data_IF_036349400237
#
_entry.id   IF_036349400237
#
_cell.length_a   1.000
_cell.length_b   1.000
_cell.length_c   1.000
_cell.angle_alpha   90.00
_cell.angle_beta   90.00
_cell.angle_gamma   90.00
#
_symmetry.space_group_name_H-M   'P 1'
#
loop_
_entity.id
_entity.type
_entity.pdbx_description
1 polymer ?
#
# COMPACT_ATOMS: atom_id res chain seq x y z
N UNK A 1 0.94 -12.16 4.58
CA UNK A 1 0.45 -11.09 3.84
C UNK A 1 1.86 -10.17 3.40
N UNK A 2 1.79 -9.30 2.30
CA UNK A 2 3.01 -8.95 1.86
C UNK A 2 2.40 -7.10 1.66
N UNK A 3 3.46 -6.00 2.27
CA UNK A 3 3.03 -4.81 1.22
C UNK A 3 4.28 -4.58 0.20
N UNK A 4 3.70 -4.15 -0.48
CA UNK A 4 4.63 -4.32 -2.17
C UNK A 4 4.35 -2.75 -2.24
N UNK A 5 5.48 -1.63 -2.64
CA UNK A 5 5.57 -0.91 -2.95
C UNK A 5 6.52 -0.19 -4.04
N UNK A 6 5.35 0.90 -4.97
CA UNK A 6 5.89 0.99 -6.28
C UNK A 6 6.89 2.16 -6.38
N UNK A 7 8.04 2.12 -6.68
CA UNK A 7 9.17 2.97 -6.91
C UNK A 7 9.40 3.60 -8.56
N UNK A 8 9.05 2.85 -8.97
CA UNK A 8 9.26 3.44 -10.17
C UNK A 8 8.76 4.80 -10.76
N UNK A 9 9.51 5.81 -11.50
CA UNK A 9 8.92 6.98 -11.68
C UNK A 9 8.60 7.34 -13.64
N UNK A 10 7.91 6.14 -13.96
CA UNK A 10 7.69 5.95 -15.01
C UNK A 10 6.87 7.07 -15.98
N UNK A 11 5.65 7.29 -14.40
CA UNK A 11 4.99 8.52 -14.93
C UNK A 11 4.91 9.90 -13.82
N UNK A 12 4.36 11.26 -14.62
CA UNK A 12 4.64 12.36 -14.48
C UNK A 12 3.86 12.12 -13.03
N UNK A 13 3.08 11.57 -12.71
CA UNK A 13 2.12 11.67 -10.82
C UNK A 13 3.08 11.12 -10.77
N UNK A 14 3.53 9.53 -10.66
CA UNK A 14 4.33 8.91 -10.02
C UNK A 14 5.51 10.15 -9.28
N UNK A 15 5.91 10.37 -10.32
CA UNK A 15 7.29 11.21 -9.62
C UNK A 15 6.74 12.67 -9.05
N UNK A 16 5.51 13.38 -9.38
CA UNK A 16 5.07 14.18 -8.41
C UNK A 16 4.50 13.86 -6.68
N UNK A 17 4.35 12.60 -6.72
CA UNK A 17 4.27 12.36 -5.68
C UNK A 17 5.44 11.62 -4.79
N UNK A 18 6.66 10.78 -5.33
CA UNK A 18 7.77 10.66 -4.92
C UNK A 18 8.53 11.67 -4.58
N UNK A 19 8.10 12.66 -5.42
CA UNK A 19 9.39 14.71 -5.18
C UNK A 19 8.26 14.47 -3.75
N UNK A 20 6.89 14.69 -3.45
CA UNK A 20 6.20 15.56 -2.96
C UNK A 20 6.70 14.67 -0.80
N UNK A 21 5.97 13.79 -1.11
CA UNK A 21 6.24 12.47 -0.20
C UNK A 21 7.85 12.28 0.53
N UNK A 22 8.57 12.92 -0.84
CA UNK A 22 10.40 12.93 -0.29
C UNK A 22 10.62 11.74 -0.67
N UNK A 23 10.44 10.56 -0.76
CA UNK A 23 10.58 9.27 -0.89
C UNK A 23 10.52 8.55 -2.18
N UNK A 24 10.95 7.46 -2.26
CA UNK A 24 11.11 6.78 -3.68
C UNK A 24 9.63 6.39 -3.75
N UNK A 25 8.99 5.94 -3.20
CA UNK A 25 7.42 4.94 -2.97
C UNK A 25 6.48 5.86 -3.57
N UNK A 26 5.37 5.91 -4.64
CA UNK A 26 4.55 6.38 -5.11
C UNK A 26 3.10 6.08 -5.45
N UNK A 27 3.20 4.42 -4.58
CA UNK A 27 1.58 3.41 -4.33
C UNK A 27 2.27 2.39 -4.05
N UNK A 28 0.94 2.37 -2.89
CA UNK A 28 0.92 0.96 -1.92
C UNK A 28 -0.12 -0.09 -2.54
N UNK A 29 0.29 -1.27 -2.01
CA UNK A 29 -0.57 -2.69 -2.49
C UNK A 29 -0.51 -3.99 -1.13
N UNK A 30 -1.36 -4.25 -0.66
CA UNK A 30 -1.47 -5.18 0.13
C UNK A 30 -1.99 -6.74 -0.32
N UNK A 31 -0.45 -7.30 -0.62
CA UNK A 31 -0.90 -9.08 -1.23
C UNK A 31 -1.30 -9.76 -0.49
N UNK A 32 -2.37 -10.72 -0.48
CA UNK A 32 -3.05 -11.31 0.12
C UNK A 32 -2.39 -13.11 -0.08
N UNK A 33 -2.15 -13.78 0.27
CA UNK A 33 -2.12 -15.32 0.86
C UNK A 33 -2.47 -16.01 -0.94
N UNK A 34 -3.91 -15.94 -1.45
CA UNK A 34 -4.36 -16.00 -2.46
C UNK A 34 -3.34 -15.55 -3.66
N UNK A 35 -3.11 -14.34 -3.78
CA UNK A 35 -2.41 -13.50 -4.79
C UNK A 35 -2.83 -12.16 -5.31
N UNK A 36 -4.07 -11.91 -4.68
CA UNK A 36 -4.67 -10.88 -4.88
C UNK A 36 -4.17 -9.81 -3.93
N UNK A 37 -4.41 -8.59 -4.33
CA UNK A 37 -3.97 -7.23 -4.15
C UNK A 37 -5.15 -6.28 -3.96
N UNK A 38 -4.67 -5.83 -2.58
CA UNK A 38 -5.50 -4.63 -1.96
C UNK A 38 -5.22 -3.52 -2.29
N UNK A 39 -6.03 -2.14 -2.69
CA UNK A 39 -5.20 -0.97 -2.36
C UNK A 39 -6.14 0.33 -2.93
N UNK A 40 -6.22 1.29 -2.82
CA UNK A 40 -7.03 2.18 -3.39
C UNK A 40 -5.96 3.15 -4.40
N UNK A 41 -6.62 2.70 -5.78
CA UNK A 41 -5.50 3.62 -6.61
C UNK A 41 -6.42 4.30 -7.57
N UNK A 42 -5.72 5.64 -8.08
CA UNK A 42 -6.28 6.25 -9.36
C UNK A 42 -6.70 6.25 -10.70
N UNK A 43 -5.76 4.76 -10.92
CA UNK A 43 -6.09 4.41 -12.47
C UNK A 43 -7.39 3.54 -12.19
N UNK A 44 -7.39 2.98 -11.20
CA UNK A 44 -9.03 1.95 -10.62
C UNK A 44 -10.06 2.56 -10.21
N UNK A 45 -9.49 4.32 -10.01
CA UNK A 45 -10.85 5.46 -9.56
C UNK A 45 -11.16 5.10 -7.89
N UNK A 46 -10.58 4.42 -7.18
CA UNK A 46 -11.08 3.88 -5.86
C UNK A 46 -10.27 2.25 -4.81
N UNK A 47 -11.06 2.21 -4.07
CA UNK A 47 -10.98 0.74 -3.42
C UNK A 47 -10.94 -0.46 -4.21
N UNK A 48 -10.22 -1.22 -4.56
CA UNK A 48 -10.13 -2.32 -5.45
C UNK A 48 -9.39 -3.54 -4.69
N UNK A 49 -9.62 -4.79 -5.14
CA UNK A 49 -8.91 -5.87 -4.95
C UNK A 49 -8.46 -6.26 -6.33
N UNK A 50 -7.60 -7.11 -6.89
CA UNK A 50 -7.16 -7.83 -8.23
C UNK A 50 -5.81 -8.07 -8.65
N UNK A 51 -5.82 -8.97 -9.06
CA UNK A 51 -4.50 -9.65 -9.39
C UNK A 51 -3.56 -8.57 -10.23
N UNK A 52 -1.97 -8.53 -9.59
CA UNK A 52 -1.28 -7.63 -9.90
C UNK A 52 -0.09 -8.36 -10.63
N UNK A 53 0.22 -7.94 -11.43
CA UNK A 53 1.92 -8.56 -11.94
C UNK A 53 2.83 -7.64 -11.58
N UNK A 54 3.88 -8.64 -10.34
CA UNK A 54 5.03 -7.44 -10.00
C UNK A 54 5.78 -7.25 -10.92
N UNK A 55 6.85 -6.48 -11.04
CA UNK A 55 8.25 -6.21 -11.58
C UNK A 55 8.97 -5.58 -10.96
N UNK A 56 10.05 -6.98 -10.12
CA UNK A 56 11.08 -7.01 -9.26
C UNK A 56 11.62 -5.27 -9.34
N UNK A 57 12.53 -5.26 -10.79
CA UNK A 57 12.81 -3.58 -10.74
C UNK A 57 11.94 -2.29 -9.85
N UNK A 58 10.40 -2.54 -10.39
CA UNK A 58 9.72 -1.55 -10.43
C UNK A 58 9.21 -1.47 -8.67
N UNK A 59 9.35 -2.49 -8.04
CA UNK A 59 8.20 -3.26 -6.70
C UNK A 59 9.37 -3.36 -5.52
N UNK A 60 9.66 -2.92 -4.31
CA UNK A 60 10.34 -3.45 -2.90
C UNK A 60 9.30 -4.03 -2.33
N UNK A 61 9.38 -5.05 -1.47
CA UNK A 61 8.26 -5.96 -1.00
C UNK A 61 8.54 -5.81 0.61
N UNK A 62 7.54 -5.70 1.30
CA UNK A 62 7.97 -5.75 3.11
C UNK A 62 6.97 -6.81 3.29
N UNK A 63 7.51 -8.04 4.11
CA UNK A 63 6.69 -9.11 4.54
C UNK A 63 5.88 -8.80 5.98
N UNK A 64 5.09 -8.68 5.84
CA UNK A 64 4.38 -8.41 7.63
C UNK A 64 4.34 -9.38 8.10
N UNK A 65 4.71 -9.56 9.84
CA UNK A 65 5.24 -10.34 10.68
C UNK A 65 4.09 -11.24 11.32
N UNK A 66 4.20 -12.55 11.49
CA UNK A 66 2.93 -13.12 12.30
C UNK A 66 1.79 -12.25 13.02
N UNK A 67 0.68 -12.35 13.41
CA UNK A 67 0.05 -11.47 13.93
C UNK A 67 -0.80 -10.60 13.28
N UNK A 68 -1.19 -10.60 11.96
CA UNK A 68 -1.93 -9.43 10.76
C UNK A 68 -2.34 -10.45 10.53
N UNK A 69 -4.07 -10.17 10.71
CA UNK A 69 -5.20 -10.81 10.54
C UNK A 69 -5.78 -11.03 9.12
N UNK A 70 -5.33 -11.61 8.13
CA UNK A 70 -5.44 -11.38 7.08
C UNK A 70 -7.22 -11.95 6.68
N UNK A 71 -7.66 -12.12 7.31
CA UNK A 71 -8.79 -12.03 6.96
C UNK A 71 -9.61 -10.59 6.79
N UNK A 72 -9.72 -10.21 8.10
CA UNK A 72 -10.08 -8.90 8.32
C UNK A 72 -9.63 -8.00 7.61
N UNK A 73 -7.65 -8.00 6.90
CA UNK A 73 -7.82 -6.84 6.01
C UNK A 73 -8.69 -6.97 4.78
N UNK A 74 -8.77 -8.59 4.24
CA UNK A 74 -10.11 -8.94 3.17
C UNK A 74 -10.96 -8.45 3.49
N UNK A 75 -11.95 -9.01 4.71
CA UNK A 75 -13.15 -7.99 4.73
C UNK A 75 -13.07 -6.40 4.56
N UNK A 76 -12.22 -5.89 5.33
CA UNK A 76 -12.08 -4.63 5.07
C UNK A 76 -12.29 -3.89 3.55
N UNK A 77 -11.18 -4.81 3.10
CA UNK A 77 -11.61 -4.20 0.88
C UNK A 77 -13.25 -4.42 0.34
N UNK A 78 -13.44 -5.80 0.82
CA UNK A 78 -14.61 -6.22 0.46
C UNK A 78 -15.89 -4.88 0.86
N UNK A 79 -15.26 -4.64 2.08
CA UNK A 79 -16.68 -3.33 2.27
C UNK A 79 -16.39 -2.23 1.41
N UNK A 80 -14.97 -2.10 1.39
CA UNK A 80 -14.86 -0.53 0.82
C UNK A 80 -14.80 -0.63 -0.45
N UNK A 81 -15.17 -1.84 -1.05
CA UNK A 81 -14.90 -1.50 -2.52
C UNK A 81 -15.81 -1.07 -3.05
N UNK A 82 -15.23 -0.17 -4.02
CA UNK A 82 -15.93 0.69 -5.21
C UNK A 82 -15.66 2.77 -4.49
N UNK A 83 -15.69 2.50 -3.27
CA UNK A 83 -15.27 3.64 -2.72
C UNK A 83 -14.52 4.42 -3.51
N UNK A 84 -14.47 5.61 -3.55
CA UNK A 84 -13.86 6.46 -4.50
C UNK A 84 -12.26 7.34 -4.39
N UNK A 85 -11.28 6.90 -5.04
CA UNK A 85 -9.52 7.72 -4.90
C UNK A 85 -9.79 8.82 -4.44
N UNK A 86 -9.39 9.04 -3.18
CA UNK A 86 -9.10 10.63 -2.75
C UNK A 86 -8.12 11.63 -3.50
N UNK A 87 -8.31 12.14 -4.62
CA UNK A 87 -7.54 13.11 -5.23
C UNK A 87 -7.05 14.34 -4.84
N UNK A 88 -8.00 14.90 -3.75
CA UNK A 88 -7.59 15.96 -2.46
C UNK A 88 -6.82 15.37 -1.75
N UNK A 89 -6.82 14.36 -1.32
CA UNK A 89 -6.09 13.74 -0.30
C UNK A 89 -4.28 13.72 -0.41
N UNK A 90 -3.87 13.83 -2.01
CA UNK A 90 -2.65 13.98 -2.05
C UNK A 90 -2.54 15.32 -1.93
N UNK A 91 -2.73 16.33 -2.47
CA UNK A 91 -2.75 17.30 -2.36
C UNK A 91 -3.09 17.87 -0.53
N UNK A 92 -3.99 17.42 0.26
CA UNK A 92 -3.92 17.98 1.65
C UNK A 92 -3.02 17.57 2.29
N UNK A 93 -1.73 16.78 1.86
CA UNK A 93 -0.79 16.48 3.21
C UNK A 93 0.64 17.31 2.66
N UNK A 94 -0.01 18.47 1.78
CA UNK A 94 0.39 19.76 1.32
C UNK A 94 0.04 20.87 1.94
N UNK A 95 -1.33 20.94 1.87
CA UNK A 95 -1.63 22.54 2.83
C UNK A 95 -2.10 21.88 3.32
N UNK A 96 -3.25 23.22 4.58
CA UNK A 96 -3.26 23.16 5.60
C UNK A 96 -4.19 21.63 5.94
N UNK A 97 -5.02 20.74 6.65
CA UNK A 97 -5.50 19.42 7.04
C UNK A 97 -6.48 19.94 6.06
N UNK A 98 -6.97 19.35 4.88
CA UNK A 98 -8.56 18.70 4.42
C UNK A 98 -8.82 17.85 5.26
N UNK A 99 -10.18 18.00 6.12
CA UNK A 99 -10.90 17.31 6.87
C UNK A 99 -10.90 15.83 6.02
N UNK A 100 -10.33 15.10 6.37
CA UNK A 100 -11.09 13.28 6.22
C UNK A 100 -12.48 13.34 5.49
N UNK A 101 -12.13 13.36 4.31
CA UNK A 101 -13.02 13.15 3.38
C UNK A 101 -13.82 11.71 3.43
N UNK A 102 -15.10 11.23 4.37
CA UNK A 102 -15.31 9.95 4.38
C UNK A 102 -15.89 9.78 2.89
N UNK A 103 -15.64 8.09 2.83
CA UNK A 103 -15.34 7.18 1.79
C UNK A 103 -14.47 7.62 0.57
N UNK A 104 -13.52 8.12 1.13
CA UNK A 104 -12.34 8.28 0.11
C UNK A 104 -10.92 8.08 0.30
N UNK A 105 -10.28 7.26 -0.77
CA UNK A 105 -9.18 6.84 0.08
C UNK A 105 -8.22 7.15 -0.76
N UNK A 106 -6.48 7.40 -0.02
CA UNK A 106 -4.98 7.12 -1.05
C UNK A 106 -4.85 5.45 -0.68
N UNK A 107 -4.00 5.32 -1.44
CA UNK A 107 -3.34 3.76 -1.57
C UNK A 107 -2.83 3.65 0.00
N UNK A 108 -1.73 4.17 0.75
CA UNK A 108 -1.47 3.76 1.94
C UNK A 108 -2.65 4.17 3.05
N UNK A 109 -3.62 4.85 2.76
CA UNK A 109 -4.58 4.55 3.83
C UNK A 109 -5.14 3.98 4.05
N UNK A 110 -5.84 3.36 2.61
CA UNK A 110 -6.32 1.90 2.10
C UNK A 110 -5.80 0.82 2.84
N UNK A 111 -4.84 0.90 2.89
CA UNK A 111 -3.79 -0.60 3.57
C UNK A 111 -3.68 -0.30 4.73
N UNK A 112 -3.34 0.86 5.40
CA UNK A 112 -3.02 0.89 6.67
C UNK A 112 -4.64 0.49 7.70
N UNK A 113 -5.40 0.94 7.21
CA UNK A 113 -6.96 1.00 7.83
C UNK A 113 -7.25 -0.72 7.56
N UNK A 114 -7.05 -1.19 6.52
CA UNK A 114 -7.16 -2.57 6.46
C UNK A 114 -5.84 -3.12 7.37
N UNK A 115 -5.52 -2.69 8.18
CA UNK A 115 -4.99 -3.51 8.87
C UNK A 115 -4.92 -3.34 10.02
N UNK A 116 -6.02 -2.23 10.19
CA UNK A 116 -6.30 -1.66 11.90
C UNK A 116 -5.65 -0.98 12.05
N UNK A 117 -5.12 0.32 11.47
CA UNK A 117 -4.40 1.76 12.13
C UNK A 117 -5.17 2.35 12.00
N UNK A 118 -5.61 3.52 12.97
CA UNK A 118 -6.44 4.43 13.52
C UNK A 118 -5.44 5.95 12.82
N UNK A 119 -6.36 6.58 12.26
CA UNK A 119 -5.67 7.52 11.97
C UNK A 119 -4.76 7.08 10.44
N UNK A 120 -5.17 6.36 9.85
CA UNK A 120 -4.18 5.55 8.79
C UNK A 120 -4.06 6.92 7.14
N UNK A 121 -4.89 8.00 7.50
CA UNK A 121 -4.56 8.88 6.83
C UNK A 121 -3.69 10.01 6.72
N UNK A 122 -2.50 9.99 7.78
CA UNK A 122 -1.43 10.67 8.06
C UNK A 122 -0.22 10.16 7.83
N UNK A 123 -0.41 8.71 6.94
CA UNK A 123 0.65 8.42 6.42
C UNK A 123 0.50 8.10 4.86
N UNK A 124 1.53 8.37 4.59
CA UNK A 124 1.83 8.86 3.09
C UNK A 124 2.57 6.86 2.56
N UNK A 125 2.47 6.69 1.17
CA UNK A 125 3.88 5.39 0.97
C UNK A 125 5.43 5.07 1.19
N UNK A 126 5.68 6.55 1.60
CA UNK A 126 6.93 6.37 2.00
C UNK A 126 7.13 6.47 3.77
N UNK A 127 6.19 6.62 4.38
CA UNK A 127 6.21 6.32 6.00
C UNK A 127 5.53 5.03 6.12
N UNK A 128 5.42 3.92 5.42
CA UNK A 128 4.56 2.41 5.64
C UNK A 128 6.01 1.91 5.95
N UNK A 129 7.27 1.92 5.11
CA UNK A 129 8.27 0.91 5.08
C UNK A 129 9.62 1.42 6.73
N UNK A 130 9.93 2.84 6.99
CA UNK A 130 9.95 2.95 8.02
C UNK A 130 9.35 2.33 9.48
N UNK A 131 8.14 2.80 9.29
CA UNK A 131 7.02 2.46 10.37
C UNK A 131 6.65 0.58 10.61
N UNK A 132 6.93 0.04 9.73
CA UNK A 132 6.94 -1.51 9.44
C UNK A 132 8.51 -1.71 9.87
N UNK A 133 9.61 -1.10 9.29
CA UNK A 133 10.97 -2.08 9.45
C UNK A 133 11.24 -1.69 10.96
N UNK A 134 10.98 -0.84 12.11
CA UNK A 134 11.59 -0.77 13.24
C UNK A 134 11.02 -2.25 14.08
N UNK A 135 10.47 -3.12 13.57
CA UNK A 135 10.25 -4.32 14.42
C UNK A 135 10.74 -5.57 13.04
N UNK A 136 12.08 -5.33 12.65
CA UNK A 136 12.69 -6.15 12.15
C UNK A 136 12.36 -7.75 12.69
N UNK A 137 11.59 -8.90 12.08
CA UNK A 137 11.32 -9.91 12.53
C UNK A 137 12.34 -11.02 11.78
N UNK A 138 13.44 -10.74 12.61
CA UNK A 138 14.11 -12.18 12.10
C UNK A 138 13.33 -13.74 12.02
N UNK A 139 13.38 -14.42 10.66
CA UNK A 139 13.41 -15.74 10.67
C UNK A 139 11.54 -15.95 9.82
N UNK A 140 11.69 -14.79 9.19
CA UNK A 140 10.11 -15.87 8.22
C UNK A 140 11.06 -16.17 6.82
N UNK A 141 10.77 -17.73 6.63
CA UNK A 141 10.66 -18.46 5.53
C UNK A 141 9.25 -18.31 5.04
N UNK A 142 9.32 -16.91 4.22
CA UNK A 142 8.21 -16.44 3.18
C UNK A 142 8.56 -17.06 1.90
N UNK A 143 7.77 -17.73 1.33
CA UNK A 143 7.82 -18.31 0.10
C UNK A 143 6.89 -17.59 -0.86
N UNK A 144 8.37 -16.54 -0.95
CA UNK A 144 8.06 -15.32 -2.41
C UNK A 144 7.08 -16.23 -3.97
N UNK A 145 8.00 -17.26 -4.05
CA UNK A 145 7.59 -17.77 -5.41
C UNK A 145 5.98 -18.49 -5.03
N UNK A 146 5.47 -19.21 -3.92
CA UNK A 146 3.91 -19.09 -3.78
C UNK A 146 3.03 -17.96 -4.25
N UNK A 147 3.85 -16.57 -4.37
CA UNK A 147 2.92 -15.71 -4.09
C UNK A 147 2.67 -14.62 -5.71
N UNK A 148 3.49 -15.07 -6.53
CA UNK A 148 4.48 -14.49 -7.25
C UNK A 148 5.39 -13.63 -7.15
N UNK A 149 5.59 -13.46 -6.56
CA UNK A 149 6.73 -12.81 -6.09
C UNK A 149 8.22 -12.95 -6.44
N UNK A 150 9.23 -12.37 -6.89
CA UNK A 150 10.06 -13.06 -7.58
C UNK A 150 10.99 -12.73 -5.81
N UNK A 151 11.89 -13.87 -5.84
CA UNK A 151 12.72 -13.77 -4.97
C UNK A 151 14.02 -13.15 -4.98
N UNK A 152 14.20 -12.32 -3.62
CA UNK A 152 15.46 -11.31 -3.91
C UNK A 152 16.67 -12.29 -3.69
N UNK A 153 17.60 -12.17 -4.70
CA UNK A 153 18.69 -12.61 -4.87
C UNK A 153 19.39 -11.97 -3.45
N UNK A 154 20.54 -12.62 -2.79
CA UNK A 154 21.05 -12.24 -1.52
C UNK A 154 22.10 -11.51 -2.28
#
# INVERSE_FOLDING_TARGET
MIIAQYKAQDHLFNRLVSWWTKGPYSHTELIFSNGMSGSSSFRDKGVRVKKIEYKPEKWDFIVLPHGWHEGVAKDWFVLHAGEKYDNMGIVGHVWPPTPDTKDRWVCSESVLAALGYEESWRFGPNDIAPMLMTNPIQGCDFDFAKYGVPKYAE
#
